data_IF_011415954548
#
_entry.id   IF_011415954548
#
_cell.length_a   1.000
_cell.length_b   1.000
_cell.length_c   1.000
_cell.angle_alpha   90.00
_cell.angle_beta   90.00
_cell.angle_gamma   90.00
#
_symmetry.space_group_name_H-M   'P 1'
#
loop_
_entity.id
_entity.type
_entity.pdbx_description
1 polymer ?
#
# COMPACT_ATOMS: atom_id res chain seq x y z
N UNK A 1 27.16 -4.54 2.66
CA UNK A 1 26.54 -4.49 1.41
C UNK A 1 25.47 -4.28 0.55
N UNK A 2 25.10 -3.31 -0.97
CA UNK A 2 24.31 -2.88 -1.46
C UNK A 2 23.61 -4.20 -1.85
N UNK A 3 22.30 -4.07 -1.34
CA UNK A 3 21.09 -5.16 -1.94
C UNK A 3 21.31 -5.06 -3.26
N UNK A 4 21.85 -5.53 -4.11
CA UNK A 4 21.79 -5.68 -5.59
C UNK A 4 21.11 -7.03 -6.19
N UNK A 5 20.51 -6.32 -7.22
CA UNK A 5 19.50 -7.71 -7.85
C UNK A 5 20.53 -8.80 -8.74
N UNK A 6 20.80 -9.93 -8.10
CA UNK A 6 21.82 -11.12 -9.04
C UNK A 6 21.58 -10.69 -11.00
N UNK A 7 20.40 -10.64 -11.16
CA UNK A 7 20.01 -10.60 -12.23
C UNK A 7 19.81 -9.16 -12.73
N UNK A 8 20.74 -8.22 -12.83
CA UNK A 8 20.93 -6.56 -13.21
C UNK A 8 19.89 -6.94 -14.57
N UNK A 9 20.33 -7.47 -15.76
CA UNK A 9 20.14 -6.98 -17.26
C UNK A 9 18.85 -7.53 -17.72
N UNK A 10 17.93 -6.84 -17.52
CA UNK A 10 16.66 -7.21 -18.34
C UNK A 10 16.85 -6.69 -19.02
N UNK A 11 16.35 -6.86 -20.95
CA UNK A 11 16.49 -5.82 -22.15
C UNK A 11 14.54 -5.37 -22.09
N UNK A 12 13.97 -5.01 -20.58
CA UNK A 12 12.79 -4.44 -21.03
C UNK A 12 13.36 -2.98 -20.62
N UNK A 13 12.08 -2.29 -21.50
CA UNK A 13 12.10 -0.85 -20.63
C UNK A 13 11.96 -0.37 -18.97
N UNK A 14 13.25 -0.20 -18.39
CA UNK A 14 13.33 -0.32 -16.73
C UNK A 14 14.41 -0.89 -16.31
N UNK A 15 15.26 -1.88 -17.09
CA UNK A 15 16.60 -2.38 -16.86
C UNK A 15 17.46 -1.42 -17.16
N UNK A 16 18.77 -2.14 -16.73
CA UNK A 16 20.13 -1.34 -16.78
C UNK A 16 20.75 -0.40 -15.79
N UNK A 17 21.75 0.04 -16.13
CA UNK A 17 22.36 1.70 -14.99
C UNK A 17 21.74 2.17 -15.65
N UNK A 18 21.49 3.32 -14.43
CA UNK A 18 20.52 4.61 -14.65
C UNK A 18 21.42 5.42 -13.72
N UNK A 19 20.78 7.63 -14.09
CA UNK A 19 21.71 8.43 -13.68
C UNK A 19 22.06 8.57 -12.59
N UNK A 20 21.51 7.61 -11.54
CA UNK A 20 22.00 8.14 -10.08
C UNK A 20 23.43 6.67 -9.74
N UNK A 21 23.06 5.78 -10.66
CA UNK A 21 24.51 4.81 -10.38
C UNK A 21 25.52 5.54 -10.84
N UNK A 22 25.71 6.19 -11.58
CA UNK A 22 26.60 7.38 -11.81
C UNK A 22 26.78 8.28 -11.30
N UNK A 23 25.69 8.78 -11.23
CA UNK A 23 25.72 10.35 -10.04
C UNK A 23 25.14 10.31 -8.61
N UNK A 24 25.22 9.16 -7.97
CA UNK A 24 24.39 8.84 -6.88
C UNK A 24 24.37 10.12 -5.72
N UNK A 25 25.08 11.17 -5.69
CA UNK A 25 24.91 12.55 -5.04
C UNK A 25 24.34 13.71 -5.88
N UNK A 26 23.77 13.32 -6.85
CA UNK A 26 23.13 14.84 -7.75
C UNK A 26 21.86 14.66 -7.24
N UNK A 27 21.35 16.00 -7.23
CA UNK A 27 19.69 16.55 -6.56
C UNK A 27 18.66 15.46 -7.52
N UNK A 28 18.13 14.80 -6.40
CA UNK A 28 17.01 14.16 -7.04
C UNK A 28 15.38 14.83 -7.05
N UNK A 29 14.80 14.86 -8.44
CA UNK A 29 13.15 16.11 -7.84
C UNK A 29 12.26 14.86 -8.51
N UNK A 30 12.39 13.75 -8.05
CA UNK A 30 11.60 12.72 -8.92
C UNK A 30 10.59 12.84 -7.43
N UNK A 31 10.57 13.65 -6.22
CA UNK A 31 9.68 13.85 -4.89
C UNK A 31 8.31 14.85 -5.60
N UNK A 32 9.30 15.39 -6.42
CA UNK A 32 7.93 16.51 -7.24
C UNK A 32 7.15 16.01 -8.19
N UNK A 33 7.63 14.89 -8.78
CA UNK A 33 6.47 13.65 -9.57
C UNK A 33 5.84 12.57 -8.82
N UNK A 34 5.71 12.79 -7.91
CA UNK A 34 4.81 11.94 -7.15
C UNK A 34 3.44 12.14 -7.03
N UNK A 35 2.74 10.57 -6.83
CA UNK A 35 1.07 11.50 -7.01
C UNK A 35 0.03 12.11 -7.99
N UNK A 36 0.82 11.69 -8.65
CA UNK A 36 0.27 12.61 -10.09
C UNK A 36 -1.38 12.50 -10.72
N UNK A 37 -2.11 12.94 -11.29
CA UNK A 37 -3.47 12.24 -11.44
C UNK A 37 -3.10 11.08 -12.56
N UNK A 38 -2.18 11.12 -13.25
CA UNK A 38 -1.79 9.94 -14.22
C UNK A 38 -1.81 8.86 -14.07
N UNK A 39 -1.40 8.57 -12.51
CA UNK A 39 -1.50 7.29 -11.88
C UNK A 39 -2.41 7.00 -10.49
N UNK A 40 -3.17 8.36 -10.76
CA UNK A 40 -4.46 7.84 -9.74
C UNK A 40 -5.61 6.86 -10.97
N UNK A 41 -6.11 5.83 -10.00
CA UNK A 41 -7.34 5.42 -10.66
C UNK A 41 -8.40 5.79 -10.74
N UNK A 42 -9.03 6.45 -9.62
CA UNK A 42 -10.41 6.61 -9.03
C UNK A 42 -11.35 8.05 -10.11
N UNK A 43 -10.26 8.49 -11.17
CA UNK A 43 -10.60 9.59 -11.81
C UNK A 43 -10.67 10.90 -11.18
N UNK A 44 -10.70 12.06 -11.65
CA UNK A 44 -10.48 13.68 -12.03
C UNK A 44 -11.35 14.10 -10.80
N UNK A 45 -12.89 13.93 -11.31
CA UNK A 45 -13.81 14.05 -10.26
C UNK A 45 -14.42 13.19 -8.89
N UNK A 46 -13.34 12.72 -8.92
CA UNK A 46 -13.64 11.83 -7.24
C UNK A 46 -13.18 12.58 -5.46
N UNK A 47 -14.36 13.01 -5.15
CA UNK A 47 -14.27 13.25 -3.74
C UNK A 47 -14.60 12.49 -2.81
N UNK A 48 -13.12 11.86 -1.90
CA UNK A 48 -13.26 10.90 -1.51
C UNK A 48 -13.82 11.28 -0.11
N UNK A 49 -13.85 12.66 0.36
CA UNK A 49 -14.59 13.05 1.58
C UNK A 49 -16.07 13.44 1.59
N UNK A 50 -16.36 13.67 0.42
CA UNK A 50 -17.94 13.25 -0.01
C UNK A 50 -18.39 11.88 0.04
N UNK A 51 -17.95 11.13 -0.79
CA UNK A 51 -17.93 9.50 -1.07
C UNK A 51 -17.95 9.02 0.84
N UNK A 52 -17.34 9.02 1.85
CA UNK A 52 -17.20 8.96 2.70
C UNK A 52 -18.35 9.01 3.70
N UNK A 53 -19.05 10.21 3.59
CA UNK A 53 -20.08 10.97 4.37
C UNK A 53 -20.93 10.07 3.79
N UNK A 54 -20.83 9.17 2.86
CA UNK A 54 -22.52 8.73 2.69
C UNK A 54 -22.20 7.08 2.77
N UNK A 55 -21.21 6.69 3.67
CA UNK A 55 -21.26 5.42 3.99
C UNK A 55 -22.20 4.83 4.71
N UNK A 56 -22.28 3.54 5.06
CA UNK A 56 -22.96 3.07 5.82
C UNK A 56 -21.58 3.03 7.10
N UNK A 57 -21.69 3.86 7.86
CA UNK A 57 -20.59 3.94 8.98
C UNK A 57 -20.82 2.52 10.18
N UNK A 58 -22.17 2.41 10.70
CA UNK A 58 -22.56 1.36 11.45
C UNK A 58 -22.50 0.46 10.78
N UNK A 59 -23.02 -0.11 9.60
CA UNK A 59 -22.74 -1.51 9.04
C UNK A 59 -21.38 -1.82 8.81
N UNK A 60 -20.34 -0.41 8.41
CA UNK A 60 -18.98 -1.10 8.18
C UNK A 60 -18.62 -1.81 9.45
N UNK A 61 -18.39 -1.11 10.52
CA UNK A 61 -18.22 -1.37 11.85
C UNK A 61 -18.61 -3.00 12.08
N UNK A 62 -20.04 -3.04 12.08
CA UNK A 62 -20.80 -4.25 12.28
C UNK A 62 -19.97 -5.45 11.50
N UNK A 63 -19.54 -5.21 10.54
CA UNK A 63 -19.10 -6.67 9.70
C UNK A 63 -17.49 -6.66 9.74
N UNK A 64 -16.71 -5.43 10.10
CA UNK A 64 -15.43 -5.33 11.25
C UNK A 64 -15.25 -6.12 11.45
N UNK A 65 -16.45 -6.28 12.99
CA UNK A 65 -16.87 -6.94 14.34
C UNK A 65 -17.31 -8.35 14.12
N UNK A 66 -17.43 -8.70 12.81
CA UNK A 66 -18.21 -10.18 12.61
C UNK A 66 -16.77 -10.78 11.94
N UNK A 67 -15.93 -10.38 10.95
CA UNK A 67 -14.99 -10.32 10.19
C UNK A 67 -13.79 -11.18 11.36
N UNK A 68 -13.70 -10.28 12.37
CA UNK A 68 -12.76 -10.82 13.23
C UNK A 68 -13.05 -12.29 14.27
N UNK A 69 -14.19 -12.77 13.79
CA UNK A 69 -14.09 -13.95 14.62
C UNK A 69 -14.36 -15.13 13.04
N UNK A 70 -14.34 -14.66 11.95
CA UNK A 70 -14.58 -14.99 10.71
C UNK A 70 -13.09 -15.68 10.32
N UNK A 71 -12.44 -16.80 11.13
CA UNK A 71 -11.24 -17.44 10.84
C UNK A 71 -11.20 -17.98 9.34
N UNK A 72 -10.47 -17.55 8.54
CA UNK A 72 -10.01 -18.39 7.12
C UNK A 72 -9.24 -19.23 7.22
N UNK A 73 -9.22 -20.56 6.36
CA UNK A 73 -7.87 -21.67 6.30
C UNK A 73 -6.63 -20.89 5.76
N UNK A 74 -6.34 -20.32 4.96
CA UNK A 74 -5.26 -19.59 4.28
C UNK A 74 -4.39 -18.95 5.55
N UNK A 75 -5.00 -18.20 6.46
CA UNK A 75 -4.83 -17.59 7.41
C UNK A 75 -5.44 -17.90 8.98
N UNK A 76 -5.41 -19.20 9.28
CA UNK A 76 -6.39 -18.76 10.18
C UNK A 76 -6.06 -18.13 11.83
N UNK A 77 -7.53 -17.73 12.30
CA UNK A 77 -7.36 -16.89 13.74
C UNK A 77 -7.16 -17.69 14.63
N UNK A 78 -5.68 -16.56 15.55
CA UNK A 78 -4.89 -17.17 17.21
C UNK A 78 -6.14 -17.25 17.29
N UNK A 79 -6.41 -18.36 18.50
CA UNK A 79 -7.59 -18.17 19.88
C UNK A 79 -8.71 -18.24 18.82
N UNK A 80 -9.45 -17.97 17.66
CA UNK A 80 -10.43 -18.15 17.20
C UNK A 80 -11.20 -16.36 16.74
N UNK A 81 -9.66 -15.69 16.87
CA UNK A 81 -10.00 -14.16 17.28
C UNK A 81 -8.97 -13.03 16.46
N UNK A 82 -9.30 -12.49 15.27
CA UNK A 82 -8.80 -11.57 14.73
C UNK A 82 -7.90 -9.82 15.19
N UNK A 83 -8.50 -10.30 16.37
CA UNK A 83 -8.40 -8.53 16.85
C UNK A 83 -6.78 -8.50 17.97
N UNK A 84 -6.37 -9.15 18.00
CA UNK A 84 -4.53 -8.90 18.32
C UNK A 84 -3.83 -8.85 16.62
N UNK A 85 -3.88 -9.39 15.63
CA UNK A 85 -3.69 -8.98 14.40
C UNK A 85 -3.65 -8.04 14.37
N UNK A 86 -5.05 -7.60 14.42
CA UNK A 86 -5.56 -6.00 13.48
C UNK A 86 -5.15 -4.54 14.43
N UNK A 87 -5.33 -4.89 16.07
CA UNK A 87 -4.66 -3.88 16.79
C UNK A 87 -2.99 -3.78 16.13
N UNK A 88 -2.45 -4.62 16.42
CA UNK A 88 -0.98 -4.54 15.70
C UNK A 88 -0.79 -4.40 14.63
N UNK A 89 -1.47 -4.18 13.48
CA UNK A 89 -1.27 -4.00 12.30
C UNK A 89 -1.86 -2.03 12.00
N UNK A 90 -2.70 -2.27 12.83
CA UNK A 90 -3.35 -0.56 13.23
C UNK A 90 -1.91 0.29 14.04
N UNK A 91 -1.47 -0.51 14.82
CA UNK A 91 -0.25 0.18 15.24
C UNK A 91 0.77 0.52 14.36
N UNK A 92 1.37 -0.53 13.76
CA UNK A 92 2.17 -0.42 12.62
C UNK A 92 2.33 0.69 11.64
N UNK A 93 0.41 1.25 11.18
CA UNK A 93 0.41 2.13 10.08
C UNK A 93 0.33 3.32 10.43
N UNK A 94 -0.03 3.65 12.02
CA UNK A 94 0.27 4.83 12.58
C UNK A 94 1.76 5.37 12.55
#
# INVERSE_FOLDING_TARGET
>A
MAQECPVRFANTGGGGTRNFDWWPNQLRVNILRQHTQVTNPMGKDFDYAEAFKSIDYEGLKKDLHALMTDSQPWWPADFGHYGGLFIRMAWHSA
#
